data_IF_749667040983
#
_entry.id   IF_749667040983
#
_cell.length_a   1.000
_cell.length_b   1.000
_cell.length_c   1.000
_cell.angle_alpha   90.00
_cell.angle_beta   90.00
_cell.angle_gamma   90.00
#
_symmetry.space_group_name_H-M   'P 1'
#
loop_
_entity.id
_entity.type
_entity.pdbx_description
1 polymer ?
#
# COMPACT_ATOMS: atom_id res chain seq x y z
N UNK A 1 53.52 -51.03 14.06
CA UNK A 1 52.34 -50.96 14.96
C UNK A 1 51.41 -50.08 14.16
N UNK A 2 51.03 -51.00 13.69
CA UNK A 2 49.79 -50.69 12.59
C UNK A 2 48.48 -49.99 13.18
N UNK A 3 48.75 -48.70 13.04
CA UNK A 3 47.41 -47.54 13.68
C UNK A 3 45.79 -47.76 12.56
N UNK A 4 45.21 -48.62 12.91
CA UNK A 4 44.00 -48.49 12.41
C UNK A 4 42.83 -46.79 12.60
N UNK A 5 42.92 -46.77 11.57
CA UNK A 5 42.11 -45.21 11.37
C UNK A 5 40.81 -44.98 12.27
N UNK A 6 40.11 -44.06 12.72
CA UNK A 6 38.91 -44.12 13.35
C UNK A 6 37.63 -44.52 12.56
N UNK A 7 37.27 -45.25 12.70
CA UNK A 7 35.59 -45.88 12.25
C UNK A 7 34.49 -44.53 11.83
N UNK A 8 34.58 -43.55 10.56
CA UNK A 8 33.91 -42.52 10.74
C UNK A 8 32.26 -43.27 11.08
N UNK A 9 32.05 -43.26 11.50
CA UNK A 9 30.30 -43.25 12.23
C UNK A 9 29.28 -43.20 11.63
N UNK A 10 28.45 -44.40 10.51
CA UNK A 10 27.72 -43.80 9.74
C UNK A 10 26.57 -42.83 10.33
N UNK A 11 26.30 -42.12 9.94
CA UNK A 11 24.93 -40.72 10.27
C UNK A 11 23.89 -41.63 10.58
N UNK A 12 23.76 -42.76 9.82
CA UNK A 12 22.32 -42.95 9.40
C UNK A 12 21.77 -44.21 10.47
N UNK A 13 22.70 -44.63 11.79
CA UNK A 13 22.02 -45.98 12.48
C UNK A 13 21.90 -45.17 13.65
N UNK A 14 22.32 -44.05 14.18
CA UNK A 14 22.09 -43.17 15.62
C UNK A 14 20.71 -42.71 15.40
N UNK A 15 20.51 -42.16 14.17
CA UNK A 15 19.20 -41.63 13.79
C UNK A 15 17.84 -42.73 14.24
N UNK A 16 18.13 -44.03 13.87
CA UNK A 16 17.38 -45.17 14.16
C UNK A 16 16.71 -45.69 15.69
N UNK A 17 17.94 -45.59 16.16
CA UNK A 17 18.33 -45.45 17.72
C UNK A 17 17.79 -44.53 18.43
N UNK A 18 17.73 -43.31 18.21
CA UNK A 18 17.24 -42.26 18.77
C UNK A 18 15.42 -42.12 18.35
N UNK A 19 15.28 -42.48 17.23
CA UNK A 19 13.94 -42.65 17.27
C UNK A 19 13.13 -44.03 17.50
N UNK A 20 13.62 -44.84 17.80
CA UNK A 20 13.15 -46.03 18.42
C UNK A 20 12.52 -45.68 20.10
N UNK A 21 13.44 -44.96 20.26
CA UNK A 21 13.68 -44.30 22.02
C UNK A 21 12.23 -43.71 22.05
N UNK A 22 12.23 -42.50 21.12
CA UNK A 22 11.12 -41.38 21.00
C UNK A 22 9.80 -42.68 20.65
N UNK A 23 9.76 -43.53 19.50
CA UNK A 23 8.68 -44.25 19.50
C UNK A 23 8.39 -45.25 20.56
N UNK A 24 8.75 -45.62 21.52
CA UNK A 24 8.84 -46.06 23.14
C UNK A 24 7.96 -45.15 23.84
N UNK A 25 8.00 -43.90 23.13
CA UNK A 25 7.46 -42.85 24.58
C UNK A 25 6.02 -42.52 23.85
N UNK A 26 5.84 -42.55 22.74
CA UNK A 26 4.64 -41.89 21.99
C UNK A 26 3.17 -42.82 22.52
N UNK A 27 2.33 -42.16 23.05
CA UNK A 27 0.83 -42.32 22.71
C UNK A 27 0.30 -42.25 21.80
N UNK A 28 0.38 -43.36 20.99
CA UNK A 28 -0.69 -43.59 19.70
C UNK A 28 -1.76 -44.24 19.83
N UNK A 29 -2.57 -43.69 19.33
CA UNK A 29 -4.02 -43.72 19.04
C UNK A 29 -4.34 -45.35 18.16
N UNK A 30 -4.98 -45.92 19.05
CA UNK A 30 -5.66 -47.50 18.03
C UNK A 30 -6.14 -47.12 17.45
N UNK A 31 -6.83 -48.24 16.25
CA UNK A 31 -8.16 -47.86 15.21
C UNK A 31 -8.81 -48.58 16.18
N UNK A 32 -10.34 -48.80 15.70
CA UNK A 32 -11.42 -49.45 16.46
C UNK A 32 -11.04 -51.25 16.66
N UNK A 33 -10.59 -51.69 15.54
CA UNK A 33 -9.42 -53.13 16.04
C UNK A 33 -8.91 -52.69 17.20
N UNK A 34 -8.07 -52.37 17.60
CA UNK A 34 -7.18 -52.49 18.38
C UNK A 34 -5.66 -52.19 17.96
N UNK A 35 -5.32 -52.04 16.66
CA UNK A 35 -3.98 -52.17 16.04
C UNK A 35 -3.83 -50.51 15.77
N UNK A 36 -2.28 -50.68 15.93
CA UNK A 36 -1.28 -49.68 15.82
C UNK A 36 -1.59 -49.23 13.68
N UNK A 37 -2.19 -47.79 13.82
CA UNK A 37 -2.17 -47.81 12.12
C UNK A 37 -0.77 -46.87 11.85
N UNK A 38 -0.05 -47.11 10.69
CA UNK A 38 1.34 -46.12 9.95
C UNK A 38 0.45 -44.88 10.53
N UNK A 39 -0.07 -44.41 9.78
CA UNK A 39 -0.60 -42.93 9.74
C UNK A 39 -0.84 -42.12 11.13
N UNK A 40 -1.18 -43.23 12.85
CA UNK A 40 -1.15 -42.61 13.74
C UNK A 40 0.12 -42.26 14.10
N UNK A 41 1.00 -43.64 14.10
CA UNK A 41 2.28 -43.45 14.35
C UNK A 41 2.94 -42.12 13.87
N UNK A 42 3.11 -41.79 12.83
CA UNK A 42 3.78 -40.79 11.88
C UNK A 42 2.54 -39.74 12.42
N UNK A 43 1.63 -39.25 12.89
CA UNK A 43 1.32 -38.19 13.44
C UNK A 43 1.76 -37.81 14.77
N UNK A 44 1.87 -39.10 15.43
CA UNK A 44 2.01 -38.90 16.75
C UNK A 44 3.60 -38.43 16.87
N UNK A 45 4.38 -39.06 15.61
CA UNK A 45 5.59 -38.45 15.48
C UNK A 45 5.98 -36.86 14.96
N UNK A 46 5.26 -36.64 14.00
CA UNK A 46 4.84 -35.04 13.92
C UNK A 46 4.40 -34.98 15.07
N UNK A 47 3.77 -34.88 15.98
CA UNK A 47 3.25 -34.07 17.21
C UNK A 47 4.40 -33.95 18.13
N UNK A 48 5.30 -34.77 18.06
CA UNK A 48 6.66 -34.90 18.97
C UNK A 48 7.86 -34.06 18.58
N UNK A 49 7.60 -34.25 17.03
CA UNK A 49 9.28 -33.84 16.49
C UNK A 49 9.14 -32.78 15.48
N UNK A 50 7.44 -32.00 15.55
CA UNK A 50 7.40 -30.32 15.11
C UNK A 50 7.17 -29.96 16.44
N UNK A 51 8.28 -28.29 16.51
CA UNK A 51 8.01 -27.50 17.51
C UNK A 51 6.51 -27.56 17.62
N UNK A 52 5.78 -27.02 18.69
CA UNK A 52 4.68 -26.47 18.71
C UNK A 52 4.35 -25.49 18.79
N UNK A 53 3.50 -25.39 17.33
CA UNK A 53 3.48 -23.94 17.05
C UNK A 53 3.00 -22.98 17.70
N UNK A 54 3.87 -21.93 18.49
CA UNK A 54 2.89 -21.31 19.72
C UNK A 54 2.03 -19.82 18.65
N UNK A 55 0.83 -20.57 18.34
CA UNK A 55 -0.22 -19.65 17.86
C UNK A 55 -0.24 -18.40 18.51
N UNK A 56 -0.13 -17.69 19.92
CA UNK A 56 0.36 -16.95 20.43
C UNK A 56 1.31 -15.90 19.98
N UNK A 57 2.23 -16.58 19.47
CA UNK A 57 3.21 -16.00 18.69
C UNK A 57 3.05 -15.50 17.39
N UNK A 58 2.69 -16.63 16.94
CA UNK A 58 1.79 -16.53 15.43
C UNK A 58 1.28 -15.10 15.10
N UNK A 59 0.24 -14.86 15.77
CA UNK A 59 -0.73 -13.82 15.85
C UNK A 59 -0.52 -12.69 16.24
N UNK A 60 0.69 -12.61 17.53
CA UNK A 60 1.26 -11.35 17.27
C UNK A 60 2.44 -11.07 16.44
N UNK A 61 2.82 -12.13 15.59
CA UNK A 61 3.85 -11.57 14.63
C UNK A 61 2.67 -11.01 13.45
N UNK A 62 1.38 -11.63 13.23
CA UNK A 62 0.60 -10.96 12.12
C UNK A 62 -0.13 -9.44 12.66
N UNK A 63 -0.55 -9.18 13.81
CA UNK A 63 -0.74 -8.38 14.33
C UNK A 63 0.27 -7.25 14.55
N UNK A 64 1.69 -7.30 14.62
CA UNK A 64 2.82 -6.55 15.06
C UNK A 64 2.73 -6.42 13.44
N UNK A 65 2.25 -6.86 12.51
CA UNK A 65 3.43 -6.81 10.68
C UNK A 65 3.01 -5.26 10.29
N UNK A 66 3.93 -4.53 10.33
CA UNK A 66 3.54 -2.98 9.59
C UNK A 66 3.30 -3.25 7.94
N UNK A 67 2.26 -2.12 7.88
CA UNK A 67 2.52 -1.45 6.41
C UNK A 67 3.60 -0.31 5.96
N UNK A 68 4.82 -0.72 5.40
CA UNK A 68 5.67 0.17 5.35
C UNK A 68 5.26 0.39 4.68
N UNK A 69 6.07 2.05 4.41
CA UNK A 69 5.94 3.67 3.22
C UNK A 69 6.27 2.93 1.98
N UNK A 70 5.23 2.84 0.98
CA UNK A 70 5.49 2.59 -0.58
C UNK A 70 5.30 0.99 -0.86
N UNK A 71 4.84 0.28 0.25
CA UNK A 71 4.35 -1.52 -0.19
C UNK A 71 2.82 -0.84 -0.75
N UNK A 72 2.25 -1.61 -1.88
CA UNK A 72 1.36 -1.68 -2.44
C UNK A 72 0.21 -2.73 -2.02
N UNK A 73 -1.41 -1.94 -1.71
CA UNK A 73 -2.06 -3.19 -1.12
C UNK A 73 -2.09 -4.33 -2.01
N UNK A 74 -1.88 -4.72 -3.01
CA UNK A 74 -1.56 -6.32 -3.17
C UNK A 74 -0.32 -7.35 -2.42
N UNK A 75 0.47 -6.57 -2.48
CA UNK A 75 2.02 -6.94 -1.80
C UNK A 75 1.64 -6.84 0.13
N UNK A 76 1.51 -6.01 0.59
CA UNK A 76 0.77 -6.22 1.72
C UNK A 76 -0.44 -7.71 2.06
N UNK A 77 -1.48 -7.29 1.05
CA UNK A 77 -2.25 -8.75 1.51
C UNK A 77 -1.99 -9.79 1.19
N UNK A 78 -0.75 -9.97 0.48
CA UNK A 78 0.00 -11.28 0.32
C UNK A 78 0.88 -11.46 1.58
N UNK A 79 1.48 -10.72 1.92
CA UNK A 79 2.38 -10.73 2.94
C UNK A 79 1.49 -10.90 4.28
N UNK A 80 0.40 -10.72 4.72
CA UNK A 80 -1.24 -10.61 5.29
C UNK A 80 -0.99 -12.34 5.33
N UNK A 81 -1.41 -12.64 4.25
CA UNK A 81 -2.34 -13.97 3.81
C UNK A 81 -1.24 -15.12 4.19
N UNK A 82 0.45 -14.55 4.02
CA UNK A 82 1.17 -15.71 4.32
C UNK A 82 1.49 -16.12 5.82
N UNK A 83 1.31 -14.83 7.00
CA UNK A 83 1.41 -14.89 8.19
C UNK A 83 -0.05 -15.18 8.84
N UNK A 84 -1.57 -15.69 8.27
CA UNK A 84 -2.33 -15.99 8.59
C UNK A 84 -2.35 -17.36 8.69
N UNK A 85 -1.95 -18.33 8.08
CA UNK A 85 -1.52 -19.36 8.11
C UNK A 85 -0.99 -20.23 9.09
N UNK A 86 -0.32 -19.88 10.35
CA UNK A 86 0.03 -20.24 11.38
C UNK A 86 -0.76 -19.26 12.35
N UNK A 87 -1.64 -18.75 12.16
CA UNK A 87 -2.10 -18.20 13.08
C UNK A 87 -3.71 -18.80 14.09
N UNK A 88 -4.07 -19.97 12.83
CA UNK A 88 -5.40 -20.24 13.07
C UNK A 88 -6.39 -19.96 13.47
N UNK A 89 -6.82 -19.07 12.12
CA UNK A 89 -7.73 -17.92 12.42
C UNK A 89 -9.35 -18.34 11.55
N UNK A 90 -8.99 -20.27 11.45
CA UNK A 90 -9.95 -20.81 10.81
C UNK A 90 -10.60 -20.16 10.07
N UNK A 91 -12.10 -19.98 10.23
CA UNK A 91 -13.58 -19.20 9.22
C UNK A 91 -12.99 -17.72 9.19
N UNK A 92 -12.63 -17.55 10.09
CA UNK A 92 -12.76 -15.84 10.53
C UNK A 92 -11.39 -15.35 9.90
N UNK A 93 -10.44 -16.06 8.86
CA UNK A 93 -8.96 -15.77 8.35
C UNK A 93 -9.14 -14.56 7.59
N UNK A 94 -10.13 -14.48 6.43
CA UNK A 94 -10.54 -13.35 5.44
C UNK A 94 -11.14 -12.11 6.57
N UNK A 95 -11.92 -12.37 7.62
CA UNK A 95 -12.16 -10.74 8.43
C UNK A 95 -10.97 -10.21 9.33
N UNK A 96 -10.03 -11.56 9.65
CA UNK A 96 -9.06 -10.92 10.15
C UNK A 96 -8.19 -10.06 9.53
N UNK A 97 -7.63 -10.25 8.28
CA UNK A 97 -7.33 -10.02 6.94
C UNK A 97 -7.87 -8.39 6.86
N UNK A 98 -9.24 -8.61 6.41
CA UNK A 98 -9.45 -7.55 6.61
C UNK A 98 -9.63 -6.28 7.37
N UNK A 99 -10.17 -6.88 8.80
CA UNK A 99 -9.62 -5.70 10.05
C UNK A 99 -7.97 -5.29 9.85
N UNK A 100 -7.33 -6.08 9.97
CA UNK A 100 -5.88 -5.48 9.49
C UNK A 100 -5.54 -4.59 8.38
N UNK A 101 -6.17 -4.66 7.80
CA UNK A 101 -5.51 -3.97 6.47
C UNK A 101 -6.41 -2.57 6.57
N UNK A 102 -7.60 -2.64 7.12
CA UNK A 102 -7.97 -1.20 8.07
C UNK A 102 -7.38 -0.53 8.91
N UNK A 103 -7.01 -1.60 9.61
CA UNK A 103 -6.45 -0.25 11.10
C UNK A 103 -5.15 -0.12 10.56
N UNK A 104 -4.22 -0.82 9.60
CA UNK A 104 -3.40 -0.50 9.15
C UNK A 104 -3.51 0.90 8.34
N UNK A 105 -4.56 1.10 7.51
CA UNK A 105 -4.29 2.17 6.55
C UNK A 105 -4.24 3.86 7.23
N UNK A 106 -2.99 3.94 6.99
CA UNK A 106 -2.66 6.07 7.15
C UNK A 106 -4.01 6.27 6.54
N UNK A 107 -4.43 6.77 5.43
CA UNK A 107 -4.83 7.41 4.87
C UNK A 107 -6.73 7.75 5.85
N UNK A 108 -6.74 8.53 6.76
CA UNK A 108 -8.33 8.84 7.24
C UNK A 108 -9.48 8.38 6.56
N UNK A 109 -9.32 9.25 5.06
CA UNK A 109 -10.71 9.16 4.63
C UNK A 109 -10.64 7.86 3.58
N UNK A 110 -9.64 7.59 3.40
CA UNK A 110 -10.17 5.96 3.05
C UNK A 110 -10.38 5.12 3.80
N UNK A 111 -9.87 4.89 5.38
CA UNK A 111 -10.17 4.09 6.61
C UNK A 111 -11.63 5.04 6.73
N UNK A 112 -12.47 6.05 6.41
CA UNK A 112 -13.41 5.87 7.09
C UNK A 112 -14.96 5.94 6.54
N UNK A 113 -14.05 5.45 4.84
CA UNK A 113 -14.74 5.24 3.74
C UNK A 113 -15.07 4.12 3.38
N UNK A 114 -14.24 2.94 4.21
CA UNK A 114 -14.29 1.70 4.53
C UNK A 114 -15.48 0.94 5.48
N UNK A 115 -14.68 1.73 6.98
CA UNK A 115 -15.75 2.10 8.26
C UNK A 115 -17.10 2.41 7.95
N UNK A 116 -17.76 3.30 7.01
CA UNK A 116 -19.09 3.48 6.34
C UNK A 116 -19.37 2.17 5.65
N UNK A 117 -18.97 1.14 5.58
CA UNK A 117 -19.40 -0.05 4.70
C UNK A 117 -19.88 -1.34 5.92
N UNK A 118 -21.55 -1.34 6.10
CA UNK A 118 -21.94 -2.24 7.10
C UNK A 118 -21.62 -3.53 6.95
N UNK A 119 -21.37 -4.24 5.20
CA UNK A 119 -20.94 -5.62 5.49
C UNK A 119 -19.19 -5.60 4.76
N UNK A 120 -18.44 -4.89 4.77
CA UNK A 120 -17.06 -5.44 4.07
C UNK A 120 -16.56 -6.42 4.25
N UNK A 121 -16.06 -6.96 2.92
CA UNK A 121 -15.80 -7.99 2.59
C UNK A 121 -14.35 -7.71 2.41
N UNK A 122 -13.64 -8.94 2.46
CA UNK A 122 -12.30 -8.73 2.40
C UNK A 122 -11.58 -8.30 0.94
N UNK A 123 -12.14 -9.16 0.03
CA UNK A 123 -12.48 -8.33 -1.30
C UNK A 123 -12.80 -6.88 -1.39
N UNK A 124 -14.16 -6.63 -0.67
CA UNK A 124 -14.22 -5.46 -1.19
C UNK A 124 -13.59 -4.62 -0.64
N UNK A 125 -12.68 -4.67 0.73
CA UNK A 125 -11.71 -3.47 1.24
C UNK A 125 -10.50 -3.77 0.63
N UNK A 126 -9.82 -4.46 -0.07
CA UNK A 126 -8.84 -5.13 -0.97
C UNK A 126 -8.98 -3.90 -2.29
N UNK A 127 -10.17 -4.11 -3.18
CA UNK A 127 -10.78 -3.20 -4.44
C UNK A 127 -10.96 -1.89 -4.12
N UNK A 128 -11.44 -1.58 -3.17
CA UNK A 128 -11.26 0.03 -2.54
C UNK A 128 -9.92 0.55 -2.21
N UNK A 129 -9.03 -0.18 -1.87
CA UNK A 129 -7.58 0.43 -1.51
C UNK A 129 -7.35 0.21 -2.79
N UNK A 130 -7.11 -0.66 -3.95
CA UNK A 130 -6.33 -0.45 -4.65
C UNK A 130 -6.66 0.36 -5.59
N UNK A 131 -8.19 0.69 -5.55
CA UNK A 131 -8.59 1.86 -6.52
C UNK A 131 -8.23 3.33 -6.25
N UNK A 132 -8.15 3.63 -4.41
CA UNK A 132 -7.32 4.64 -4.17
C UNK A 132 -6.32 4.58 -4.56
N UNK A 133 -5.60 3.69 -4.52
CA UNK A 133 -3.73 4.02 -5.37
C UNK A 133 -3.63 3.99 -6.35
N UNK A 134 -4.71 3.67 -7.32
CA UNK A 134 -4.96 4.16 -8.40
C UNK A 134 -5.30 5.13 -9.21
N UNK A 135 -6.25 6.28 -8.25
CA UNK A 135 -7.18 7.41 -8.08
C UNK A 135 -5.71 8.47 -8.13
N UNK A 136 -4.59 7.99 -6.62
CA UNK A 136 -3.76 8.86 -6.46
C UNK A 136 -2.24 8.68 -7.52
N UNK A 137 -2.83 7.93 -8.05
CA UNK A 137 -1.72 8.22 -9.16
C UNK A 137 -1.52 8.54 -10.44
N UNK A 138 -3.30 8.49 -10.91
CA UNK A 138 -4.14 9.64 -12.23
C UNK A 138 -3.90 10.68 -11.57
N UNK A 139 -3.65 11.23 -10.33
CA UNK A 139 -4.42 12.73 -9.83
C UNK A 139 -2.97 13.32 -10.29
N UNK A 140 -1.73 12.20 -9.69
CA UNK A 140 -0.37 12.38 -9.35
C UNK A 140 -0.25 13.35 -11.11
N UNK A 141 -0.27 11.89 -11.96
CA UNK A 141 -0.52 12.47 -13.35
C UNK A 141 -0.65 13.24 -13.98
N UNK A 142 -2.07 13.83 -13.65
CA UNK A 142 -2.44 14.90 -14.23
C UNK A 142 -2.04 15.94 -13.91
N UNK A 143 -1.57 16.20 -12.50
CA UNK A 143 -0.86 17.35 -12.00
C UNK A 143 0.18 17.91 -12.58
N UNK A 144 1.20 16.92 -12.97
CA UNK A 144 2.65 16.42 -13.60
C UNK A 144 2.58 17.34 -14.94
N UNK A 145 1.57 16.40 -15.74
CA UNK A 145 0.69 17.45 -17.26
C UNK A 145 0.52 18.77 -17.09
N UNK A 146 0.07 18.98 -16.03
CA UNK A 146 0.10 20.15 -16.32
C UNK A 146 1.07 21.87 -15.58
N UNK A 147 1.73 20.88 -15.16
CA UNK A 147 3.14 21.66 -14.87
C UNK A 147 4.15 21.80 -16.30
N UNK A 148 4.02 20.65 -17.00
CA UNK A 148 4.75 20.28 -18.01
C UNK A 148 4.22 21.38 -19.03
N UNK A 149 3.13 21.62 -19.45
CA UNK A 149 2.75 22.80 -20.32
C UNK A 149 2.90 24.36 -19.93
N UNK A 150 2.48 24.48 -18.52
CA UNK A 150 3.06 25.81 -18.12
C UNK A 150 4.67 26.53 -18.00
N UNK A 151 5.70 25.50 -17.96
CA UNK A 151 6.88 25.59 -18.24
C UNK A 151 7.23 25.99 -20.05
N UNK A 152 6.64 25.06 -20.62
CA UNK A 152 6.60 25.25 -22.52
C UNK A 152 6.17 26.52 -22.34
N UNK A 153 5.19 27.16 -22.20
CA UNK A 153 4.28 28.31 -22.68
C UNK A 153 5.27 29.18 -21.88
N UNK A 154 6.48 29.23 -21.22
CA UNK A 154 7.00 30.53 -20.51
C UNK A 154 8.26 30.54 -21.42
N UNK A 155 8.87 29.18 -22.27
CA UNK A 155 9.98 29.23 -22.68
C UNK A 155 9.93 30.14 -23.96
N UNK A 156 8.06 29.97 -24.77
CA UNK A 156 7.63 30.64 -25.89
C UNK A 156 7.68 32.54 -25.58
N UNK A 157 7.38 32.61 -24.61
CA UNK A 157 7.49 34.24 -24.24
C UNK A 157 8.46 34.94 -23.85
N UNK A 158 9.92 34.22 -23.82
CA UNK A 158 11.31 35.11 -23.63
C UNK A 158 11.92 35.21 -25.10
N UNK A 159 11.44 34.68 -26.17
CA UNK A 159 12.13 34.52 -27.57
C UNK A 159 11.35 35.42 -28.22
N UNK A 160 10.18 36.20 -28.24
CA UNK A 160 9.47 36.85 -29.11
C UNK A 160 9.73 38.52 -28.33
N UNK A 161 10.30 39.11 -27.62
CA UNK A 161 11.02 39.89 -27.21
C UNK A 161 12.29 40.62 -27.66
N UNK A 162 12.68 40.28 -28.65
CA UNK A 162 13.90 40.51 -29.28
C UNK A 162 13.59 40.77 -31.10
N UNK A 163 13.03 41.71 -31.63
CA UNK A 163 12.58 42.33 -32.43
C UNK A 163 13.96 43.90 -32.54
N UNK A 164 14.71 43.74 -33.68
CA UNK A 164 15.83 45.22 -33.58
C UNK A 164 14.88 46.15 -34.36
N UNK A 165 14.66 47.25 -33.95
CA UNK A 165 14.69 48.44 -34.50
C UNK A 165 15.54 49.26 -35.39
N UNK A 166 15.22 49.32 -36.64
CA UNK A 166 15.79 50.07 -37.51
C UNK A 166 15.42 51.25 -37.60
N UNK A 167 16.73 51.93 -37.32
CA UNK A 167 16.88 53.80 -37.44
C UNK A 167 16.92 53.63 -38.82
N UNK A 168 15.86 54.88 -38.81
CA UNK A 168 15.72 56.24 -40.12
C UNK A 168 16.12 57.60 -39.83
N UNK A 169 17.00 57.93 -40.45
CA UNK A 169 17.63 59.04 -40.30
C UNK A 169 16.87 60.03 -40.82
N UNK A 170 16.52 61.35 -40.13
CA UNK A 170 15.78 62.65 -39.73
C UNK A 170 16.08 63.60 -41.86
N UNK A 171 14.90 64.41 -41.63
CA UNK A 171 15.51 65.56 -41.42
C UNK A 171 13.73 66.27 -41.24
N UNK A 172 14.10 67.90 -41.22
CA UNK A 172 12.77 68.52 -40.27
C UNK A 172 11.78 69.60 -40.51
N UNK A 173 11.28 70.08 -39.20
CA UNK A 173 10.37 71.04 -39.02
C UNK A 173 9.14 71.53 -40.12
N UNK A 174 7.62 71.60 -39.15
CA UNK A 174 7.13 72.64 -38.94
C UNK A 174 6.38 72.61 -38.13
N UNK A 175 6.16 73.94 -37.10
CA UNK A 175 5.71 74.34 -35.72
C UNK A 175 4.25 74.54 -36.39
N UNK A 176 2.96 73.96 -36.03
CA UNK A 176 2.01 74.96 -35.65
C UNK A 176 1.16 74.80 -34.72
N UNK A 177 0.52 75.49 -34.14
CA UNK A 177 -0.42 75.79 -33.02
C UNK A 177 -1.73 74.92 -32.83
N UNK A 178 -2.71 74.45 -31.71
CA UNK A 178 -3.71 74.63 -31.53
C UNK A 178 -3.95 73.73 -30.46
N UNK A 179 -4.86 74.57 -29.46
CA UNK A 179 -5.25 74.49 -28.06
C UNK A 179 -6.64 74.01 -28.29
N UNK A 180 -7.04 73.02 -27.32
CA UNK A 180 -8.48 72.79 -26.91
C UNK A 180 -8.52 71.92 -25.80
N UNK A 181 -8.44 71.90 -24.22
CA UNK A 181 -9.27 72.06 -23.80
C UNK A 181 -10.83 71.79 -24.01
N UNK A 182 -11.30 70.59 -23.28
CA UNK A 182 -12.74 71.04 -22.04
C UNK A 182 -12.68 69.86 -21.31
N UNK A 183 -12.88 70.07 -20.14
CA UNK A 183 -13.24 69.31 -18.65
C UNK A 183 -14.74 69.34 -18.78
N UNK A 184 -15.31 68.21 -18.55
CA UNK A 184 -16.92 68.55 -17.66
C UNK A 184 -17.42 67.12 -17.35
N UNK A 185 -16.84 66.48 -15.94
CA UNK A 185 -17.63 66.40 -14.89
C UNK A 185 -19.07 66.38 -15.11
N UNK A 186 -19.67 65.59 -14.65
CA UNK A 186 -21.06 64.62 -14.51
C UNK A 186 -21.08 63.77 -13.40
N UNK A 187 -21.48 63.47 -12.15
CA UNK A 187 -21.69 62.29 -11.20
C UNK A 187 -23.44 62.51 -11.53
N UNK A 188 -23.55 61.17 -11.15
CA UNK A 188 -24.90 61.27 -10.37
C UNK A 188 -24.91 59.69 -9.82
N UNK A 189 -25.38 59.71 -8.78
CA UNK A 189 -25.36 58.39 -7.33
C UNK A 189 -26.79 57.61 -7.91
N UNK A 190 -26.83 57.04 -7.01
CA UNK A 190 -28.00 56.10 -6.04
C UNK A 190 -28.63 55.16 -6.86
N UNK A 191 -29.41 54.12 -6.59
CA UNK A 191 -29.77 53.29 -5.12
C UNK A 191 -30.44 52.41 -5.42
N UNK A 192 -30.51 51.13 -4.69
CA UNK A 192 -31.75 49.84 -3.98
C UNK A 192 -30.95 48.59 -4.34
N UNK A 193 -31.05 47.43 -3.95
CA UNK A 193 -31.55 46.94 -2.40
C UNK A 193 -33.32 46.19 -2.73
N UNK A 194 -33.17 45.22 -2.33
CA UNK A 194 -33.99 44.38 -1.45
C UNK A 194 -34.27 42.96 -2.94
N UNK A 195 -34.13 41.82 -2.53
CA UNK A 195 -34.59 40.80 -1.70
C UNK A 195 -35.76 39.99 -1.91
N UNK A 196 -35.70 38.74 -2.52
CA UNK A 196 -36.65 37.74 -2.23
C UNK A 196 -35.93 36.38 -2.60
N UNK A 197 -36.12 35.28 -1.63
CA UNK A 197 -36.83 34.18 -1.46
C UNK A 197 -37.73 33.58 -2.31
N UNK A 198 -37.56 32.31 -2.67
CA UNK A 198 -37.85 31.15 -2.88
C UNK A 198 -36.82 30.37 -2.62
#
# INVERSE_FOLDING_TARGET
MEATPPAQRHPAETSGEEALEVYNTLDVDVNEDGDLTVSGILDAFKAYCLPRKNTVFERHQFWAHPMTENISIEKYVTELRQKSKDCEFGTSEHDMIRDKIVFSLKDQRLKDRLLREPNLTLERAIDTCRASETAKAQIQAMGAANQEKAVHVLHKRKTEDQQPQNKIKQQPAQWTQSKAQNKTVGSHTSHASAQHME
#
